data_IF_542479247141
#
_entry.id   IF_542479247141
#
_cell.length_a   1.000
_cell.length_b   1.000
_cell.length_c   1.000
_cell.angle_alpha   90.00
_cell.angle_beta   90.00
_cell.angle_gamma   90.00
#
_symmetry.space_group_name_H-M   'P 1'
#
loop_
_entity.id
_entity.type
_entity.pdbx_description
1 polymer ?
#
# COMPACT_ATOMS: atom_id res chain seq x y z
N UNK A 1 14.78 7.14 -9.88
CA UNK A 1 15.27 6.73 -8.42
C UNK A 1 15.65 7.77 -7.59
N UNK A 2 17.06 8.29 -7.68
CA UNK A 2 17.58 9.06 -7.16
C UNK A 2 16.95 10.74 -7.28
N UNK A 3 16.70 11.09 -8.42
CA UNK A 3 15.61 12.13 -8.22
C UNK A 3 14.32 12.08 -7.29
N UNK A 4 13.83 11.30 -6.89
CA UNK A 4 12.93 11.02 -6.29
C UNK A 4 13.00 11.31 -4.67
N UNK A 5 14.29 10.41 -4.38
CA UNK A 5 14.89 11.06 -3.12
C UNK A 5 14.68 12.28 -2.74
N UNK A 6 15.79 12.98 -3.73
CA UNK A 6 16.04 14.30 -4.27
C UNK A 6 14.61 15.59 -3.78
N UNK A 7 13.39 15.19 -4.38
CA UNK A 7 12.26 15.44 -4.61
C UNK A 7 11.71 15.63 -3.36
N UNK A 8 11.78 14.23 -2.59
CA UNK A 8 11.07 13.69 -1.16
C UNK A 8 11.64 14.51 -0.50
N UNK A 9 13.07 15.14 -0.28
CA UNK A 9 13.76 15.72 0.81
C UNK A 9 13.14 17.37 0.93
N UNK A 10 12.93 17.96 -0.81
CA UNK A 10 12.57 19.22 -0.95
C UNK A 10 11.11 19.59 -0.34
N UNK A 11 10.29 18.63 -1.23
CA UNK A 11 8.79 18.67 -0.69
C UNK A 11 8.66 18.75 0.86
N UNK A 12 9.54 17.92 1.53
CA UNK A 12 9.28 18.33 3.34
C UNK A 12 10.09 18.81 4.12
N UNK A 13 11.33 19.67 3.61
CA UNK A 13 12.08 20.30 4.05
C UNK A 13 11.71 21.81 3.80
N UNK A 14 11.07 22.72 3.88
CA UNK A 14 10.83 24.60 4.08
C UNK A 14 12.64 24.97 4.24
N UNK A 15 12.42 25.50 2.98
CA UNK A 15 14.14 26.20 2.64
C UNK A 15 13.85 27.66 2.92
N UNK A 16 14.54 28.60 3.87
CA UNK A 16 14.58 30.21 3.82
C UNK A 16 15.14 30.43 2.80
N UNK A 17 16.12 29.98 2.28
CA UNK A 17 16.48 30.86 1.39
C UNK A 17 17.63 29.99 0.23
N UNK A 18 17.77 30.08 -1.41
CA UNK A 18 18.56 29.37 -2.11
C UNK A 18 19.68 28.90 -1.64
N UNK A 19 20.80 28.87 -0.73
CA UNK A 19 22.38 29.19 -0.25
C UNK A 19 21.69 27.92 0.70
N UNK A 20 20.18 27.88 1.71
CA UNK A 20 20.38 26.75 2.21
C UNK A 20 19.94 25.42 1.41
N UNK A 21 19.16 25.82 0.76
CA UNK A 21 18.22 24.47 -0.45
C UNK A 21 19.85 23.86 -1.07
N UNK A 22 20.73 24.77 -1.63
CA UNK A 22 21.96 24.23 -2.02
C UNK A 22 22.90 23.43 -1.28
N UNK A 23 23.07 24.42 -0.07
CA UNK A 23 23.48 23.36 0.45
C UNK A 23 23.50 22.24 1.55
N UNK A 24 22.05 22.02 1.46
CA UNK A 24 21.03 20.88 2.17
C UNK A 24 21.56 19.69 1.12
N UNK A 25 20.78 20.17 -0.37
CA UNK A 25 21.10 19.20 -1.12
C UNK A 25 22.60 18.55 -1.59
N UNK A 26 23.61 19.39 -1.14
CA UNK A 26 25.17 19.08 -1.47
C UNK A 26 25.02 18.17 -0.49
N UNK A 27 24.64 18.16 0.82
CA UNK A 27 25.09 17.20 1.48
C UNK A 27 24.51 16.15 1.59
N UNK A 28 23.07 15.86 0.84
CA UNK A 28 22.19 15.04 0.32
C UNK A 28 22.93 13.89 -0.40
N UNK A 29 23.84 14.69 -1.58
CA UNK A 29 24.41 13.93 -2.51
C UNK A 29 25.93 13.06 -1.53
N UNK A 30 26.82 13.74 -0.14
CA UNK A 30 27.21 12.78 0.23
C UNK A 30 26.28 12.25 1.57
N UNK A 31 25.47 11.70 1.54
CA UNK A 31 25.07 10.68 2.37
C UNK A 31 24.26 11.36 3.86
N UNK A 32 24.59 13.41 3.58
CA UNK A 32 24.07 13.42 4.98
C UNK A 32 22.52 14.05 5.03
N UNK A 33 21.85 14.21 6.08
CA UNK A 33 20.44 14.94 6.31
C UNK A 33 20.32 15.70 7.35
N UNK A 34 19.85 16.79 7.32
CA UNK A 34 19.52 17.14 8.73
C UNK A 34 19.03 16.76 9.52
N UNK A 35 19.46 16.70 11.33
CA UNK A 35 18.81 15.77 12.29
C UNK A 35 17.58 16.18 12.66
N UNK A 36 17.30 17.38 12.60
CA UNK A 36 15.37 17.66 12.56
C UNK A 36 14.63 16.86 11.40
N UNK A 37 15.27 16.83 10.37
CA UNK A 37 14.53 15.80 9.80
C UNK A 37 14.54 14.61 9.59
N UNK A 38 15.34 14.22 10.26
CA UNK A 38 15.40 13.00 10.65
C UNK A 38 14.95 12.50 11.83
N UNK A 39 14.43 13.25 12.65
CA UNK A 39 13.72 13.48 13.96
C UNK A 39 12.32 13.28 13.37
N UNK A 40 11.57 14.27 12.78
CA UNK A 40 10.38 14.29 12.22
C UNK A 40 9.45 13.40 11.14
N UNK A 41 10.70 13.16 10.30
CA UNK A 41 10.09 12.38 9.19
C UNK A 41 11.31 11.07 9.15
N UNK A 42 11.38 9.93 10.01
CA UNK A 42 12.50 9.39 10.03
C UNK A 42 12.19 7.80 9.33
N UNK A 43 10.80 7.45 8.70
CA UNK A 43 10.22 6.86 7.99
C UNK A 43 11.00 7.14 6.38
N UNK A 44 10.83 8.46 6.17
CA UNK A 44 10.86 9.77 4.96
C UNK A 44 12.34 9.39 4.70
N UNK A 45 13.36 9.93 6.04
CA UNK A 45 14.48 9.78 6.13
C UNK A 45 15.14 8.27 5.48
N UNK A 46 14.84 7.30 5.80
CA UNK A 46 15.61 6.06 5.61
C UNK A 46 15.00 5.51 4.60
N UNK A 47 14.42 5.89 3.52
CA UNK A 47 14.11 5.68 2.38
C UNK A 47 14.78 7.32 1.02
N UNK A 48 14.78 8.10 2.08
CA UNK A 48 15.82 8.99 1.10
C UNK A 48 17.12 8.76 0.53
N UNK A 49 17.70 8.38 1.78
CA UNK A 49 19.30 7.75 1.92
C UNK A 49 19.19 6.54 1.54
N UNK A 50 18.07 5.28 1.17
CA UNK A 50 18.04 4.73 0.03
C UNK A 50 17.58 5.03 -1.27
N UNK A 51 17.33 5.64 -1.68
CA UNK A 51 16.62 6.57 -2.74
C UNK A 51 18.04 7.22 -3.68
N UNK A 52 18.54 8.07 -2.77
CA UNK A 52 20.38 8.96 -2.80
C UNK A 52 21.41 8.11 -2.53
N UNK A 53 21.59 6.73 -2.38
CA UNK A 53 22.43 5.80 -2.53
C UNK A 53 23.70 6.25 -3.59
N UNK A 54 24.96 6.25 -3.21
CA UNK A 54 25.92 6.81 -4.40
C UNK A 54 25.63 5.37 -5.59
N UNK A 55 25.42 4.07 -4.77
CA UNK A 55 25.52 2.89 -5.22
C UNK A 55 24.23 3.13 -5.93
N UNK A 56 23.95 3.17 -7.25
CA UNK A 56 22.32 2.71 -7.84
C UNK A 56 21.89 1.24 -7.37
N UNK A 57 22.54 0.18 -7.46
CA UNK A 57 22.31 -1.28 -7.35
C UNK A 57 21.29 -1.15 -6.25
N UNK A 58 21.72 -0.63 -5.08
CA UNK A 58 21.15 -0.14 -3.88
C UNK A 58 19.67 0.62 -3.72
N UNK A 59 19.62 1.16 -4.75
CA UNK A 59 18.38 2.39 -4.80
C UNK A 59 16.99 1.04 -5.06
N UNK A 60 16.42 1.47 -4.31
CA UNK A 60 14.71 0.41 -5.01
C UNK A 60 13.85 0.82 -5.73
N UNK A 61 13.38 -0.26 -6.54
CA UNK A 61 12.74 0.35 -7.31
C UNK A 61 11.40 0.62 -7.35
N UNK A 62 10.50 1.05 -8.32
CA UNK A 62 9.54 1.80 -8.18
C UNK A 62 8.70 1.12 -7.36
N UNK A 63 8.21 -0.34 -7.65
CA UNK A 63 7.11 -1.27 -7.27
C UNK A 63 7.79 -1.38 -5.79
N UNK A 64 9.14 -1.50 -5.47
CA UNK A 64 9.51 -1.93 -4.36
C UNK A 64 9.87 -0.76 -3.07
N UNK A 65 9.52 0.16 -3.44
CA UNK A 65 9.38 1.64 -2.68
C UNK A 65 7.91 1.81 -2.78
N UNK A 66 6.57 1.82 -3.26
CA UNK A 66 5.58 1.56 -3.39
C UNK A 66 4.80 0.53 -2.41
N UNK A 67 4.97 -0.91 -2.28
CA UNK A 67 5.29 -1.53 -1.65
C UNK A 67 5.73 -1.87 -0.01
N UNK A 68 6.61 -0.40 0.59
CA UNK A 68 7.27 -0.29 1.71
C UNK A 68 6.47 0.76 2.83
N UNK A 69 6.88 0.79 3.79
CA UNK A 69 6.61 1.85 4.74
C UNK A 69 6.42 3.35 4.50
N UNK A 70 6.83 3.97 3.76
CA UNK A 70 7.08 5.26 3.12
C UNK A 70 5.41 5.15 2.68
N UNK A 71 4.94 4.64 1.71
CA UNK A 71 3.46 4.60 0.96
C UNK A 71 2.37 3.56 1.73
N UNK A 72 2.53 2.89 2.59
CA UNK A 72 1.98 2.05 3.74
C UNK A 72 0.93 2.97 3.82
N UNK A 73 -0.16 3.22 3.77
CA UNK A 73 -0.92 3.74 4.68
C UNK A 73 -2.00 2.69 5.05
N UNK A 74 -2.23 2.68 6.19
CA UNK A 74 -3.03 1.80 7.19
C UNK A 74 -4.76 1.77 7.12
N UNK A 75 -5.01 2.70 6.38
CA UNK A 75 -6.50 3.14 5.93
C UNK A 75 -6.68 2.87 4.46
N UNK A 76 -5.61 2.80 3.55
CA UNK A 76 -5.57 2.32 2.73
C UNK A 76 -5.86 0.60 2.62
N UNK A 77 -5.39 0.47 3.38
CA UNK A 77 -5.27 -1.37 3.59
C UNK A 77 -6.37 -1.75 4.47
N UNK A 78 -6.90 -0.93 5.38
CA UNK A 78 -8.53 -0.92 5.91
C UNK A 78 -9.43 -0.82 5.07
N UNK A 79 -9.15 -0.04 3.88
CA UNK A 79 -10.55 -0.10 2.84
C UNK A 79 -10.28 -0.75 2.08
N UNK A 80 -9.04 -1.52 1.34
CA UNK A 80 -8.74 -2.66 0.49
C UNK A 80 -9.05 -3.94 1.34
N UNK A 81 -8.89 -4.26 2.55
CA UNK A 81 -9.85 -5.64 3.49
C UNK A 81 -11.21 -5.20 3.51
N UNK A 82 -11.65 -3.84 3.65
CA UNK A 82 -13.37 -3.77 3.98
C UNK A 82 -13.97 -4.34 2.66
N UNK A 83 -13.06 -3.97 1.40
CA UNK A 83 -13.55 -4.32 0.40
C UNK A 83 -13.68 -5.52 -0.08
N UNK A 84 -12.76 -6.77 0.07
CA UNK A 84 -12.94 -7.56 0.12
C UNK A 84 -13.64 -8.56 1.61
N UNK A 85 -14.13 -7.95 2.15
CA UNK A 85 -15.57 -8.39 3.30
C UNK A 85 -16.29 -8.46 2.36
N UNK A 86 -16.76 -7.06 2.02
CA UNK A 86 -17.80 -7.14 1.26
C UNK A 86 -18.12 -8.17 -0.52
N UNK A 87 -17.28 -8.25 -0.44
CA UNK A 87 -17.24 -8.98 -1.62
C UNK A 87 -17.84 -10.66 -1.35
N UNK A 88 -16.58 -10.68 -0.78
CA UNK A 88 -16.87 -12.10 -0.15
C UNK A 88 -18.31 -12.44 0.60
N UNK A 89 -18.49 -11.67 1.67
CA UNK A 89 -20.13 -11.73 2.27
C UNK A 89 -21.07 -11.74 1.03
N UNK A 90 -21.12 -10.77 0.05
CA UNK A 90 -22.30 -11.13 -1.46
C UNK A 90 -21.81 -12.47 -2.11
N UNK A 91 -20.72 -13.39 -2.38
CA UNK A 91 -20.19 -14.89 -2.52
C UNK A 91 -21.41 -15.03 -1.80
N UNK A 92 -21.01 -15.43 -0.55
CA UNK A 92 -22.29 -16.59 0.65
C UNK A 92 -22.47 -16.14 0.47
N UNK A 93 -23.62 -14.91 0.28
CA UNK A 93 -25.32 -14.82 -0.04
C UNK A 93 -25.24 -15.60 -0.98
N UNK A 94 -25.49 -15.55 -2.18
CA UNK A 94 -25.10 -15.97 -3.42
C UNK A 94 -25.22 -17.84 -3.48
N UNK A 95 -24.02 -18.00 -2.82
CA UNK A 95 -23.69 -20.11 -2.54
C UNK A 95 -24.97 -20.23 -1.85
N UNK A 96 -25.19 -19.32 -0.32
CA UNK A 96 -26.39 -19.74 0.27
C UNK A 96 -27.56 -19.83 -0.46
N UNK A 97 -28.04 -18.85 -1.37
CA UNK A 97 -29.22 -18.76 -2.38
C UNK A 97 -29.03 -20.22 -3.44
N UNK A 98 -28.13 -20.52 -3.80
CA UNK A 98 -28.25 -21.26 -4.53
C UNK A 98 -27.86 -22.92 -4.05
N UNK A 99 -27.18 -23.16 -2.73
CA UNK A 99 -27.55 -24.10 -1.66
C UNK A 99 -29.25 -24.88 -1.61
N UNK A 100 -29.77 -23.36 -1.03
CA UNK A 100 -31.18 -23.49 -0.47
C UNK A 100 -31.94 -24.20 -1.80
N UNK A 101 -31.80 -23.50 -2.94
CA UNK A 101 -32.57 -23.62 -4.27
C UNK A 101 -32.41 -25.15 -4.40
N UNK A 102 -31.07 -25.59 -4.43
CA UNK A 102 -30.74 -26.87 -4.98
C UNK A 102 -31.33 -28.20 -3.82
N UNK A 103 -31.49 -27.87 -2.60
CA UNK A 103 -32.17 -28.29 -1.44
C UNK A 103 -33.51 -28.59 -1.68
N UNK A 104 -33.88 -27.44 -2.00
CA UNK A 104 -35.78 -27.31 -2.15
C UNK A 104 -35.80 -28.15 -3.06
N UNK A 105 -35.09 -28.47 -4.48
CA UNK A 105 -35.48 -29.29 -5.72
C UNK A 105 -35.08 -30.52 -5.42
N UNK A 106 -34.10 -30.51 -4.77
CA UNK A 106 -34.01 -32.14 -3.90
C UNK A 106 -35.20 -32.76 -3.40
N UNK A 107 -36.09 -31.74 -2.45
CA UNK A 107 -36.98 -32.38 -1.77
C UNK A 107 -38.27 -32.45 -2.66
N UNK A 108 -38.68 -31.39 -3.38
CA UNK A 108 -39.32 -31.62 -4.58
C UNK A 108 -39.59 -32.89 -5.44
N UNK A 109 -38.53 -33.37 -5.98
CA UNK A 109 -38.38 -34.54 -6.36
C UNK A 109 -38.36 -35.88 -5.62
N UNK A 110 -38.34 -36.02 -4.12
CA UNK A 110 -38.23 -36.67 -3.53
C UNK A 110 -39.79 -36.89 -3.17
N UNK A 111 -41.30 -35.96 -2.80
CA UNK A 111 -41.92 -36.33 -3.02
C UNK A 111 -42.97 -36.36 -4.01
N UNK A 112 -42.10 -36.39 -5.30
CA UNK A 112 -43.49 -36.50 -6.90
C UNK A 112 -42.85 -38.05 -7.01
N UNK A 113 -41.98 -38.71 -6.32
CA UNK A 113 -41.69 -40.02 -6.56
C UNK A 113 -42.80 -41.05 -5.63
N UNK A 114 -42.61 -40.73 -4.74
CA UNK A 114 -44.01 -41.09 -3.44
C UNK A 114 -45.52 -41.43 -3.66
N UNK A 115 -45.92 -40.09 -4.51
CA UNK A 115 -46.97 -40.14 -5.05
C UNK A 115 -47.86 -41.15 -6.39
N UNK A 116 -46.58 -42.12 -6.64
CA UNK A 116 -46.79 -42.23 -8.33
C UNK A 116 -46.86 -44.15 -7.89
N UNK A 117 -46.91 -44.68 -6.11
CA UNK A 117 -47.39 -46.10 -5.92
C UNK A 117 -48.66 -45.98 -5.47
#
# INVERSE_FOLDING_TARGET
>A
MYSIGVLALELFQPFGTEMERVRTLGDLREGKIPDSFCHRWPVLTKYIMKLTSRDPSLRPSANQLLGSEMFYNKDMLIHGLKKRVEEQEEEIMQLRMQISRLQNSKVTVSFTELDKT
#
